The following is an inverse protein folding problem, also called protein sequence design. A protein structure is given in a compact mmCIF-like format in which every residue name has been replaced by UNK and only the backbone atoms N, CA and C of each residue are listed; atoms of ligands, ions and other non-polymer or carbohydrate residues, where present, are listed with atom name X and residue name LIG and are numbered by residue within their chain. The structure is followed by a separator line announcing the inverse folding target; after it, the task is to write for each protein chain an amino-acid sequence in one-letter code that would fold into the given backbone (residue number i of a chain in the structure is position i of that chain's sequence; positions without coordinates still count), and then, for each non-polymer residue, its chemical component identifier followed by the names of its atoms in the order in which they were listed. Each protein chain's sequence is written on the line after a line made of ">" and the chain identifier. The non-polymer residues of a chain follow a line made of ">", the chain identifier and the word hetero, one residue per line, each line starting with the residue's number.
data_IF_053837432200
#
_entry.id   IF_053837432200
#
_cell.length_a   1.000
_cell.length_b   1.000
_cell.length_c   1.000
_cell.angle_alpha   90.00
_cell.angle_beta   90.00
_cell.angle_gamma   90.00
#
_symmetry.space_group_name_H-M   'P 1'
#
loop_
_entity.id
_entity.type
_entity.pdbx_description
1 polymer ?
#
# COMPACT_ATOMS: atom_id res chain seq x y z
N UNK A 1 17.64 0.37 6.58
CA UNK A 1 16.70 -0.50 5.34
C UNK A 1 15.84 -1.42 6.43
N UNK A 2 17.02 -2.06 7.64
CA UNK A 2 16.43 -2.70 8.57
C UNK A 2 15.23 -2.46 8.55
N UNK A 3 15.02 -1.31 9.24
CA UNK A 3 13.19 -0.65 9.83
C UNK A 3 12.38 -1.06 9.23
N UNK A 4 12.53 -0.47 7.83
CA UNK A 4 11.74 -0.72 6.91
C UNK A 4 11.36 -2.03 6.54
N UNK A 5 12.23 -3.14 6.13
CA UNK A 5 11.36 -4.32 6.30
C UNK A 5 11.23 -4.93 7.28
N UNK A 6 11.52 -4.56 8.68
CA UNK A 6 10.75 -4.71 10.11
C UNK A 6 9.32 -4.43 10.07
N UNK A 7 9.23 -3.07 8.92
CA UNK A 7 7.72 -2.66 9.29
C UNK A 7 7.18 -3.77 8.34
N UNK A 8 7.47 -3.58 7.02
CA UNK A 8 6.91 -4.42 5.95
C UNK A 8 6.32 -6.13 6.84
N UNK A 9 7.20 -6.65 7.46
CA UNK A 9 6.93 -7.60 8.02
C UNK A 9 5.73 -7.53 9.26
N UNK A 10 5.35 -6.00 9.78
CA UNK A 10 4.96 -6.23 10.81
C UNK A 10 3.35 -5.67 10.09
N UNK A 11 3.22 -5.32 8.96
CA UNK A 11 2.40 -5.11 7.92
C UNK A 11 1.71 -6.50 7.31
N UNK A 12 2.42 -7.60 6.95
CA UNK A 12 1.91 -9.13 6.85
C UNK A 12 1.44 -9.22 8.08
N UNK A 13 1.68 -9.47 9.63
CA UNK A 13 0.89 -9.60 10.34
C UNK A 13 -0.79 -9.08 10.46
N UNK A 14 -0.56 -7.63 10.38
CA UNK A 14 -1.77 -6.76 10.10
C UNK A 14 -2.90 -7.13 9.19
N UNK A 15 -1.68 -8.23 8.10
CA UNK A 15 -2.94 -8.69 6.35
C UNK A 15 -3.67 -6.78 5.58
N UNK A 16 -2.08 -6.35 5.92
CA UNK A 16 -2.32 -5.39 4.96
C UNK A 16 -1.43 -5.21 3.57
N UNK A 17 -1.10 -6.58 3.39
CA UNK A 17 -0.40 -6.84 2.08
C UNK A 17 -0.72 -7.27 0.88
N UNK A 18 -0.97 -7.02 -0.03
CA UNK A 18 -1.29 -8.01 -1.23
C UNK A 18 0.58 -8.44 -2.02
N UNK A 19 0.97 -10.00 -1.78
CA UNK A 19 2.05 -9.99 -1.77
C UNK A 19 2.26 -10.91 -3.48
N UNK A 20 2.95 -10.42 -3.98
CA UNK A 20 3.42 -10.63 -5.30
C UNK A 20 2.67 -9.46 -6.17
N UNK A 21 3.57 -9.61 -7.12
CA UNK A 21 3.04 -8.87 -9.02
C UNK A 21 1.56 -9.07 -8.81
N UNK A 22 1.27 -10.67 -9.25
CA UNK A 22 -0.04 -11.02 -9.74
C UNK A 22 -1.40 -10.44 -8.49
N UNK A 23 -1.14 -11.12 -7.00
CA UNK A 23 -1.83 -10.16 -6.03
C UNK A 23 -1.89 -9.51 -6.10
N UNK A 24 -0.65 -8.45 -6.02
CA UNK A 24 -0.74 -6.72 -6.34
C UNK A 24 -1.44 -6.07 -7.12
N UNK A 25 -1.30 -6.81 -8.41
CA UNK A 25 -2.21 -5.94 -9.71
C UNK A 25 -3.54 -6.59 -9.17
N UNK A 26 -4.03 -7.16 -8.67
CA UNK A 26 -5.46 -8.12 -9.36
C UNK A 26 -6.52 -6.98 -7.71
N UNK A 27 -5.11 -6.89 -6.43
CA UNK A 27 -6.13 -6.07 -5.75
C UNK A 27 -5.91 -4.86 -6.23
N UNK A 28 -5.06 -4.24 -6.57
CA UNK A 28 -5.52 -2.59 -7.38
C UNK A 28 -6.92 -2.92 -8.21
N UNK A 29 -6.82 -3.63 -9.10
CA UNK A 29 -8.19 -3.55 -9.44
C UNK A 29 -9.06 -3.52 -8.89
N UNK A 30 -9.02 -4.02 -8.03
CA UNK A 30 -10.37 -4.24 -7.01
C UNK A 30 -10.74 -3.19 -5.95
N UNK A 31 -9.67 -2.14 -6.35
CA UNK A 31 -9.74 -0.82 -5.66
C UNK A 31 -9.08 -1.08 -3.61
N UNK A 32 -8.95 -1.92 -3.57
CA UNK A 32 -7.84 -2.69 -2.64
C UNK A 32 -6.55 -1.90 -2.20
N UNK A 33 -5.91 -1.70 -3.12
CA UNK A 33 -4.49 -1.10 -2.90
C UNK A 33 -4.45 0.43 -2.66
N UNK A 34 -3.40 1.27 -1.66
CA UNK A 34 -2.80 2.64 -1.53
C UNK A 34 -1.86 3.13 -1.93
N UNK A 35 -1.08 1.33 -1.82
CA UNK A 35 0.18 1.97 -2.68
C UNK A 35 0.20 0.80 -3.03
N UNK A 36 1.51 0.76 -4.49
CA UNK A 36 1.79 -0.01 -4.72
C UNK A 36 3.67 -0.15 -4.75
N UNK A 37 4.41 -1.12 -4.45
CA UNK A 37 5.58 -1.06 -4.21
C UNK A 37 6.50 -1.95 -4.89
N UNK A 38 7.61 -1.86 -5.62
CA UNK A 38 8.15 -2.21 -6.27
C UNK A 38 9.75 -2.12 -5.72
N UNK A 39 10.55 -3.35 -6.08
CA UNK A 39 11.73 -3.62 -5.56
C UNK A 39 12.96 -3.03 -6.53
N UNK A 40 13.95 -2.80 -6.42
CA UNK A 40 15.00 -2.11 -7.75
C UNK A 40 15.38 -3.13 -8.29
N UNK A 41 15.22 -4.20 -7.85
CA UNK A 41 15.92 -5.42 -8.94
C UNK A 41 14.73 -5.64 -9.86
N UNK A 42 13.50 -5.41 -9.64
CA UNK A 42 11.95 -6.17 -10.28
C UNK A 42 12.27 -6.76 -11.57
N UNK A 43 11.82 -7.77 -11.59
CA UNK A 43 11.81 -8.81 -13.53
C UNK A 43 10.97 -7.34 -13.84
N UNK A 44 11.09 -7.71 -15.28
CA UNK A 44 11.15 -6.58 -16.21
C UNK A 44 9.42 -6.88 -16.12
N UNK A 45 8.53 -8.00 -16.46
CA UNK A 45 7.51 -8.23 -16.84
C UNK A 45 6.75 -7.66 -15.45
N UNK A 46 7.38 -8.27 -14.46
CA UNK A 46 6.69 -7.96 -13.06
C UNK A 46 6.64 -6.21 -12.63
N UNK A 47 7.25 -5.45 -13.13
CA UNK A 47 7.35 -4.24 -13.29
C UNK A 47 6.48 -3.36 -14.26
N UNK A 48 6.46 -3.89 -15.53
CA UNK A 48 5.49 -4.19 -16.19
C UNK A 48 4.02 -3.55 -16.06
N UNK A 49 3.74 -4.94 -14.76
CA UNK A 49 2.41 -4.99 -14.57
C UNK A 49 1.77 -4.25 -13.92
N UNK A 50 2.74 -3.69 -13.22
CA UNK A 50 2.63 -3.01 -11.67
C UNK A 50 2.25 -1.81 -11.99
N UNK A 51 3.55 -0.89 -13.20
CA UNK A 51 3.11 -0.16 -13.45
C UNK A 51 2.28 0.23 -14.15
N UNK A 52 1.52 -0.40 -15.10
CA UNK A 52 0.19 -0.64 -15.86
C UNK A 52 -0.71 -0.47 -14.97
N UNK A 53 -0.77 -0.84 -14.09
CA UNK A 53 -1.79 -1.08 -12.61
C UNK A 53 -1.60 -0.02 -11.91
N UNK A 54 -0.78 0.93 -11.76
CA UNK A 54 -0.66 2.16 -10.95
C UNK A 54 -0.95 3.09 -11.77
N UNK A 55 -1.33 3.35 -12.96
CA UNK A 55 -1.36 4.51 -13.75
C UNK A 55 -2.86 3.98 -14.60
N UNK A 56 -3.13 3.03 -14.67
CA UNK A 56 -4.76 2.61 -14.72
C UNK A 56 -5.57 2.97 -13.96
N UNK A 57 -4.98 2.46 -12.43
CA UNK A 57 -6.10 2.56 -11.52
C UNK A 57 -5.76 4.13 -10.38
N UNK A 58 -5.09 4.42 -11.31
CA UNK A 58 -4.41 5.86 -10.86
C UNK A 58 -3.92 5.48 -8.90
N UNK A 59 -2.82 4.37 -8.71
CA UNK A 59 -2.35 4.06 -7.41
C UNK A 59 -0.81 4.56 -7.49
N UNK A 60 -0.21 4.94 -6.54
CA UNK A 60 0.65 5.64 -5.71
C UNK A 60 1.81 4.53 -6.28
N UNK A 61 2.84 4.37 -7.07
CA UNK A 61 4.01 3.59 -6.90
C UNK A 61 5.15 4.12 -6.23
N UNK A 62 5.83 3.36 -5.55
CA UNK A 62 7.06 3.37 -4.54
C UNK A 62 7.71 2.31 -5.31
N UNK A 63 8.99 2.96 -5.73
CA UNK A 63 10.63 2.07 -5.92
C UNK A 63 11.06 2.18 -4.60
N UNK A 64 11.16 0.88 -3.97
CA UNK A 64 11.76 0.97 -2.68
C UNK A 64 13.34 0.14 -3.32
N UNK A 65 14.23 1.05 -2.30
CA UNK A 65 15.80 0.40 -2.50
C UNK A 65 16.05 -0.41 -1.39
N UNK A 66 15.55 -1.44 -2.34
CA UNK A 66 15.47 -2.58 -1.40
C UNK A 66 15.63 -3.93 -2.85
N UNK A 67 16.37 -5.38 -2.48
CA UNK A 67 16.07 -6.09 -3.23
C UNK A 67 14.93 -7.19 -3.33
N UNK A 68 14.70 -8.15 -4.03
CA UNK A 68 13.23 -8.80 -3.88
C UNK A 68 13.41 -9.52 -2.87
N UNK A 69 14.96 -10.15 -2.78
CA UNK A 69 15.41 -11.39 -2.39
C UNK A 69 15.07 -10.60 -0.25
N UNK A 70 15.81 -9.48 -0.62
CA UNK A 70 15.14 -8.86 1.00
C UNK A 70 13.84 -8.72 1.29
N UNK A 71 13.10 -7.95 0.49
CA UNK A 71 12.23 -8.16 0.77
C UNK A 71 11.05 -9.56 0.95
N UNK A 72 11.60 -10.51 0.57
CA UNK A 72 10.94 -11.69 0.40
C UNK A 72 11.51 -12.29 1.82
N UNK A 73 12.91 -12.20 2.31
CA UNK A 73 13.17 -12.53 3.82
C UNK A 73 12.15 -12.25 5.05
N UNK A 74 11.95 -10.58 5.00
CA UNK A 74 11.48 -9.41 5.20
C UNK A 74 9.95 -10.35 5.46
N UNK A 75 9.12 -11.66 4.18
CA UNK A 75 7.60 -11.72 4.29
C UNK A 75 7.90 -13.22 4.20
N UNK A 76 8.94 -13.78 4.86
CA UNK A 76 8.79 -15.29 4.74
C UNK A 76 8.94 -16.02 3.55
N UNK A 77 9.42 -15.71 2.54
CA UNK A 77 9.07 -16.15 1.30
C UNK A 77 11.08 -16.15 0.70
N UNK A 78 11.29 -16.94 -0.50
CA UNK A 78 12.07 -16.69 -0.96
C UNK A 78 12.45 -15.55 -1.58
N UNK A 79 11.58 -14.85 -2.39
CA UNK A 79 11.92 -14.18 -2.93
C UNK A 79 10.69 -13.02 -3.15
N UNK A 80 10.61 -11.69 -3.15
CA UNK A 80 9.06 -10.59 -3.34
C UNK A 80 9.43 -10.07 -4.68
N UNK A 81 8.32 -10.17 -5.54
CA UNK A 81 8.48 -9.18 -6.67
C UNK A 81 7.89 -8.19 -6.92
N UNK A 82 6.86 -7.73 -5.75
CA UNK A 82 5.91 -6.64 -5.66
C UNK A 82 5.40 -6.69 -4.58
N UNK A 83 4.76 -5.47 -4.18
CA UNK A 83 3.87 -5.51 -2.60
C UNK A 83 3.07 -4.46 -3.17
N UNK A 84 1.30 -4.86 -2.76
CA UNK A 84 0.33 -3.31 -2.60
C UNK A 84 -0.12 -3.49 -1.40
N UNK A 85 -0.08 -2.38 -0.57
CA UNK A 85 -0.30 -2.08 0.59
C UNK A 85 -1.23 -1.57 0.96
N UNK A 86 -2.34 -1.85 1.60
CA UNK A 86 -4.39 -1.72 1.32
C UNK A 86 -4.48 -1.25 2.51
N UNK A 87 -3.96 -0.57 2.90
CA UNK A 87 -4.18 0.27 4.60
C UNK A 87 -3.32 1.81 3.97
N UNK A 88 -3.95 2.67 4.15
CA UNK A 88 -3.41 4.15 3.86
C UNK A 88 -2.73 4.88 5.00
N UNK A 89 -2.71 4.18 6.26
CA UNK A 89 -2.05 5.03 6.98
C UNK A 89 -0.87 4.44 7.14
N UNK A 90 -0.58 2.96 6.66
CA UNK A 90 0.72 1.79 6.69
C UNK A 90 1.62 2.95 5.61
N UNK A 91 0.62 3.00 4.10
CA UNK A 91 1.42 3.07 3.33
C UNK A 91 1.85 4.60 3.45
N UNK A 92 1.16 5.79 3.89
CA UNK A 92 1.85 6.96 4.17
C UNK A 92 3.05 6.50 5.17
N UNK A 93 2.95 5.94 6.37
CA UNK A 93 3.57 6.00 7.35
C UNK A 93 5.52 5.17 6.24
N UNK A 94 4.93 4.46 5.94
CA UNK A 94 6.31 3.89 4.62
C UNK A 94 6.97 4.62 3.71
N UNK A 95 6.35 5.83 3.38
CA UNK A 95 6.26 6.73 2.52
C UNK A 95 7.41 7.90 3.39
N UNK A 96 7.12 8.01 4.27
CA UNK A 96 7.65 9.12 5.25
C UNK A 96 8.97 8.11 5.86
N UNK A 97 9.05 7.18 6.31
CA UNK A 97 10.38 6.69 6.32
C UNK A 97 11.44 6.73 5.44
N UNK A 98 10.69 6.50 3.96
CA UNK A 98 11.82 6.12 2.77
C UNK A 98 11.98 7.65 2.46
N UNK A 99 11.35 9.01 2.99
CA UNK A 99 11.49 10.29 2.92
C UNK A 99 11.40 10.55 1.35
N UNK A 100 9.55 10.00 1.06
CA UNK A 100 9.21 10.33 -0.37
C UNK A 100 8.22 10.99 0.22
N UNK A 101 8.67 12.93 0.21
CA UNK A 101 7.11 13.65 0.39
C UNK A 101 6.36 13.79 -0.04
N UNK A 102 6.46 13.58 -1.45
CA UNK A 102 5.42 13.72 -2.54
C UNK A 102 4.55 12.03 -2.27
N UNK A 103 4.69 11.51 -2.58
CA UNK A 103 3.81 10.37 -2.28
C UNK A 103 3.53 10.00 -0.66
N UNK A 104 4.06 10.94 0.30
CA UNK A 104 3.35 10.97 1.47
C UNK A 104 2.24 11.68 1.51
N UNK A 105 2.22 13.33 0.83
CA UNK A 105 1.56 14.19 0.63
C UNK A 105 0.19 13.55 -0.07
N UNK A 106 0.41 13.06 -1.18
CA UNK A 106 -0.65 12.50 -1.80
C UNK A 106 -1.76 11.15 -1.00
N UNK A 107 -0.88 10.62 -0.19
CA UNK A 107 -1.68 9.81 0.78
C UNK A 107 -2.21 10.49 2.04
N UNK A 108 -1.90 11.47 2.59
CA UNK A 108 -1.81 12.11 3.44
C UNK A 108 -3.73 13.16 3.11
N UNK A 109 -3.71 12.99 1.68
CA UNK A 109 -4.63 13.94 1.39
C UNK A 109 -6.11 13.04 1.26
N UNK A 110 -5.68 11.85 1.03
CA UNK A 110 -6.35 9.88 0.96
C UNK A 110 -7.14 9.84 2.11
N UNK A 111 -5.84 9.60 3.16
CA UNK A 111 -6.08 9.79 4.68
C UNK A 111 -7.20 10.58 5.33
N UNK A 112 -7.04 11.76 5.15
CA UNK A 112 -8.43 12.73 5.39
C UNK A 112 -9.25 12.30 4.53
N UNK A 113 -9.92 12.07 3.58
CA UNK A 113 -10.50 12.11 3.07
C UNK A 113 -11.59 11.02 3.49
N UNK A 114 -10.63 9.88 4.01
CA UNK A 114 -11.37 8.80 4.68
C UNK A 114 -11.91 8.86 5.56
N UNK A 115 -11.24 9.71 6.64
CA UNK A 115 -11.47 10.10 7.66
C UNK A 115 -12.65 11.52 7.74
N UNK A 116 -13.08 11.94 7.12
CA UNK A 116 -13.97 12.71 6.85
C UNK A 116 -15.50 12.00 6.04
N UNK A 117 -15.17 10.77 5.11
CA UNK A 117 -16.37 9.82 5.16
C UNK A 117 -16.85 8.73 6.36
N UNK A 118 -15.73 8.71 7.28
CA UNK A 118 -16.32 7.89 8.20
C UNK A 118 -16.90 8.82 8.89
N UNK A 119 -16.53 10.08 9.24
CA UNK A 119 -17.17 10.98 10.23
C UNK A 119 -18.48 11.38 9.77
N UNK A 120 -18.92 11.20 8.18
CA UNK A 120 -19.96 11.74 7.95
C UNK A 120 -20.98 10.20 7.96
N UNK A 121 -20.43 9.17 7.88
CA UNK A 121 -21.06 8.02 8.03
C UNK A 121 -21.64 7.92 9.69
N UNK A 122 -20.66 7.86 10.51
CA UNK A 122 -20.96 7.97 12.18
C UNK A 122 -21.83 8.91 12.40
N UNK A 123 -22.00 9.85 11.89
CA UNK A 123 -22.67 11.13 12.30
C UNK A 123 -24.52 10.31 11.73
N UNK A 124 -24.53 10.23 10.64
CA UNK A 124 -25.16 9.66 9.79
C UNK A 124 -26.49 8.13 10.06
N UNK A 125 -25.58 7.18 10.88
CA UNK A 125 -25.90 6.47 12.12
C UNK A 125 -26.43 6.72 13.27
N UNK A 126 -25.89 8.05 13.97
CA UNK A 126 -25.88 8.36 14.82
C UNK A 126 -27.59 9.36 14.79
N UNK A 127 -27.78 10.17 13.74
CA UNK A 127 -29.06 10.84 13.42
C UNK A 127 -30.24 9.82 13.59
N UNK A 128 -29.70 8.27 12.88
CA UNK A 128 -30.57 7.79 12.42
C UNK A 128 -31.46 6.85 13.76
N UNK A 129 -30.33 6.60 14.26
CA UNK A 129 -30.70 6.06 15.72
C UNK A 129 -31.30 7.09 16.87
N UNK A 130 -31.11 7.85 16.85
CA UNK A 130 -31.81 9.35 17.28
C UNK A 130 -33.50 9.33 16.63
N UNK A 131 -33.28 9.15 15.74
CA UNK A 131 -35.05 9.06 14.82
C UNK A 131 -35.95 8.50 15.49
N UNK A 132 -35.07 6.47 16.56
CA UNK A 132 -35.85 6.03 16.92
C UNK A 132 -36.37 5.98 18.42
#
# INVERSE_FOLDING_TARGET
>A
MDNILSFLGLMKKARALAIGAESAALMTELGSVRLLVLPKDAAKNSASAIRRASEEWEVPLLELDAEKSQLGDALGQKECAALGITDTGFALALCQKVGNTELAEQLTLRLEREKKRMAKKTAAVAARKRRK
#
